data_IF_436093531606
#
_entry.id   IF_436093531606
#
_cell.length_a   1.000
_cell.length_b   1.000
_cell.length_c   1.000
_cell.angle_alpha   90.00
_cell.angle_beta   90.00
_cell.angle_gamma   90.00
#
_symmetry.space_group_name_H-M   'P 1'
#
loop_
_entity.id
_entity.type
_entity.pdbx_description
1 polymer ?
#
# COMPACT_ATOMS: atom_id res chain seq x y z
N UNK A 1 -11.99 -12.59 3.43
CA UNK A 1 -10.78 -12.54 2.91
C UNK A 1 -9.98 -12.60 4.33
N UNK A 2 -9.69 -11.72 5.59
CA UNK A 2 -9.02 -12.52 6.82
C UNK A 2 -8.53 -13.74 7.26
N UNK A 3 -9.49 -13.99 7.60
CA UNK A 3 -9.58 -15.07 8.15
C UNK A 3 -9.06 -16.43 7.25
N UNK A 4 -9.75 -16.11 5.62
CA UNK A 4 -9.18 -17.45 5.09
C UNK A 4 -7.54 -17.53 4.76
N UNK A 5 -6.91 -15.94 5.12
CA UNK A 5 -5.49 -15.62 4.68
C UNK A 5 -4.79 -16.34 6.03
N UNK A 6 -5.41 -16.45 6.98
CA UNK A 6 -4.87 -16.68 8.23
C UNK A 6 -4.77 -18.01 8.70
N UNK A 7 -6.03 -18.17 8.02
CA UNK A 7 -6.09 -20.26 7.88
C UNK A 7 -5.44 -20.74 6.90
N UNK A 8 -4.41 -19.94 6.09
CA UNK A 8 -3.60 -20.68 5.07
C UNK A 8 -4.57 -21.09 3.95
N UNK A 9 -5.84 -20.84 3.51
CA UNK A 9 -6.88 -21.73 2.96
C UNK A 9 -6.95 -21.02 1.56
N UNK A 10 -6.45 -21.53 0.90
CA UNK A 10 -6.34 -20.72 -0.68
C UNK A 10 -7.70 -21.35 -1.37
N UNK A 11 -8.83 -22.55 -1.39
CA UNK A 11 -9.61 -23.19 -2.18
C UNK A 11 -10.65 -21.47 -1.23
N UNK A 12 -10.80 -21.31 -0.01
CA UNK A 12 -11.84 -20.59 0.56
C UNK A 12 -11.55 -18.89 -0.13
N UNK A 13 -10.28 -18.78 -0.47
CA UNK A 13 -9.33 -17.20 -0.90
C UNK A 13 -9.76 -17.40 -2.18
N UNK A 14 -9.79 -18.36 -2.80
CA UNK A 14 -10.06 -18.27 -4.42
C UNK A 14 -11.69 -17.99 -4.75
N UNK A 15 -12.43 -18.92 -3.62
CA UNK A 15 -13.48 -18.23 -3.98
C UNK A 15 -13.83 -17.46 -3.40
N UNK A 16 -13.41 -16.57 -2.40
CA UNK A 16 -13.60 -14.62 -2.30
C UNK A 16 -13.75 -14.12 -3.31
N UNK A 17 -12.38 -14.13 -3.88
CA UNK A 17 -11.79 -13.21 -4.76
C UNK A 17 -12.68 -13.34 -6.08
N UNK A 18 -13.21 -15.07 -6.56
CA UNK A 18 -14.48 -15.09 -7.78
C UNK A 18 -15.51 -14.00 -7.43
N UNK A 19 -15.55 -14.13 -6.19
CA UNK A 19 -17.33 -13.49 -5.81
C UNK A 19 -16.83 -11.87 -5.84
N UNK A 20 -15.68 -11.58 -6.45
CA UNK A 20 -15.20 -10.51 -6.29
C UNK A 20 -14.67 -9.05 -5.35
N UNK A 21 -14.71 -10.39 -4.44
CA UNK A 21 -13.81 -9.16 -3.04
C UNK A 21 -12.39 -8.52 -3.95
N UNK A 22 -12.07 -7.48 -3.03
CA UNK A 22 -11.36 -6.78 -3.41
C UNK A 22 -9.79 -7.30 -2.50
N UNK A 23 -9.01 -7.38 -3.39
CA UNK A 23 -7.52 -8.08 -2.86
C UNK A 23 -6.65 -6.94 -2.14
N UNK A 24 -7.50 -5.78 -2.59
CA UNK A 24 -6.68 -4.94 -1.38
C UNK A 24 -7.09 -4.22 -0.48
N UNK A 25 -7.93 -4.47 0.20
CA UNK A 25 -8.64 -4.67 1.31
C UNK A 25 -8.04 -4.79 2.72
N UNK A 26 -8.08 -4.42 3.92
CA UNK A 26 -7.25 -4.20 5.58
C UNK A 26 -7.89 -5.31 5.88
N UNK A 27 -7.73 -5.46 7.05
CA UNK A 27 -8.17 -5.73 8.43
C UNK A 27 -8.76 -4.76 9.36
N UNK A 28 -9.23 -4.99 10.38
CA UNK A 28 -10.18 -4.37 11.54
C UNK A 28 -8.95 -3.07 11.85
N UNK A 29 -7.46 -4.23 11.86
CA UNK A 29 -6.60 -3.27 12.28
C UNK A 29 -5.81 -2.49 11.25
N UNK A 30 -6.36 -1.98 10.30
CA UNK A 30 -5.75 -1.77 8.46
C UNK A 30 -4.61 -2.20 8.25
N UNK A 31 -4.20 -3.31 8.44
CA UNK A 31 -3.31 -4.02 8.35
C UNK A 31 -3.98 -4.27 6.58
N UNK A 32 -3.04 -4.00 5.59
CA UNK A 32 -3.52 -4.45 4.19
C UNK A 32 -3.51 -6.03 4.02
N UNK A 33 -4.29 -6.84 3.77
CA UNK A 33 -4.34 -8.30 3.50
C UNK A 33 -3.05 -8.82 2.93
N UNK A 34 -2.72 -8.30 2.21
CA UNK A 34 -1.49 -8.05 1.42
C UNK A 34 0.21 -8.81 2.29
N UNK A 35 0.31 -8.20 4.08
CA UNK A 35 0.95 -8.29 4.86
C UNK A 35 0.29 -9.20 5.87
N UNK A 36 -0.96 -9.87 5.73
CA UNK A 36 -1.28 -11.04 6.93
C UNK A 36 -0.89 -12.35 6.97
N UNK A 37 0.18 -13.09 5.65
CA UNK A 37 0.02 -13.85 5.47
C UNK A 37 2.05 -13.76 5.06
N UNK A 38 2.73 -15.13 5.37
CA UNK A 38 4.00 -15.47 4.55
C UNK A 38 4.04 -16.79 3.80
N UNK A 39 2.78 -16.99 3.44
CA UNK A 39 2.85 -17.84 2.45
C UNK A 39 2.82 -17.40 1.17
N UNK A 40 4.07 -17.85 0.45
CA UNK A 40 4.06 -17.58 -1.36
C UNK A 40 2.68 -18.01 -1.77
N UNK A 41 1.73 -18.80 -1.89
CA UNK A 41 1.12 -19.39 -2.41
C UNK A 41 -0.44 -18.35 -2.62
N UNK A 42 -0.88 -18.19 -0.87
CA UNK A 42 -1.64 -16.85 -0.95
C UNK A 42 -1.20 -15.64 -1.42
N UNK A 43 0.36 -15.07 -1.41
CA UNK A 43 0.78 -13.99 -1.88
C UNK A 43 0.36 -14.12 -3.30
N UNK A 44 0.64 -15.07 -3.93
CA UNK A 44 0.79 -15.23 -5.70
C UNK A 44 -0.81 -14.92 -6.07
N UNK A 45 -1.50 -15.54 -5.23
CA UNK A 45 -3.52 -15.92 -5.42
C UNK A 45 -3.67 -13.68 -5.42
N UNK A 46 -3.34 -13.43 -4.33
CA UNK A 46 -3.43 -11.88 -3.95
C UNK A 46 -3.22 -11.19 -5.73
N UNK A 47 -1.99 -11.24 -5.50
CA UNK A 47 -1.41 -10.43 -6.78
C UNK A 47 -1.68 -10.96 -7.87
N UNK A 48 -2.06 -12.32 -8.72
CA UNK A 48 -2.87 -12.76 -9.70
C UNK A 48 -4.45 -12.02 -9.56
N UNK A 49 -5.16 -11.99 -8.85
CA UNK A 49 -6.38 -10.88 -8.69
C UNK A 49 -6.29 -9.16 -8.64
N UNK A 50 -4.77 -8.82 -8.62
CA UNK A 50 -4.55 -7.40 -8.47
C UNK A 50 -4.33 -6.85 -7.36
N UNK A 51 -3.80 -7.20 -6.79
CA UNK A 51 -3.38 -6.61 -5.34
C UNK A 51 -2.25 -5.86 -5.48
N UNK A 52 -2.13 -4.82 -5.01
CA UNK A 52 -1.08 -3.74 -4.94
C UNK A 52 -0.07 -3.85 -4.28
N UNK A 53 1.05 -4.60 -4.80
CA UNK A 53 2.76 -4.80 -4.09
C UNK A 53 2.94 -3.42 -3.85
N UNK A 54 2.94 -2.10 -4.43
CA UNK A 54 3.38 -0.96 -3.96
C UNK A 54 2.11 -0.69 -2.30
N UNK A 55 1.70 -1.37 -1.67
CA UNK A 55 1.17 -1.09 -0.34
C UNK A 55 2.17 -1.03 0.54
N UNK A 56 2.40 0.02 1.64
CA UNK A 56 3.27 0.21 2.58
C UNK A 56 2.37 -0.34 3.83
N UNK A 57 3.58 -1.10 4.69
CA UNK A 57 3.30 -1.32 5.94
C UNK A 57 2.96 0.56 7.21
N UNK A 58 3.07 0.09 8.47
CA UNK A 58 3.00 1.29 9.62
C UNK A 58 4.93 1.04 9.38
N UNK A 59 5.21 0.49 9.06
CA UNK A 59 7.08 0.86 9.43
C UNK A 59 7.48 1.86 8.04
N UNK A 60 6.27 1.52 6.69
CA UNK A 60 6.78 1.84 5.76
C UNK A 60 7.24 1.02 4.38
N UNK A 61 7.63 -0.30 5.00
CA UNK A 61 7.84 -1.47 4.01
C UNK A 61 6.79 -1.89 3.26
N UNK A 62 7.12 -2.51 2.09
CA UNK A 62 6.15 -3.17 1.24
C UNK A 62 6.53 -4.33 1.41
N UNK A 63 5.49 -4.66 0.68
CA UNK A 63 5.40 -6.83 0.68
C UNK A 63 6.71 -7.27 0.22
N UNK A 64 7.30 -6.47 -1.09
CA UNK A 64 8.52 -6.77 -1.99
C UNK A 64 9.68 -7.07 -0.40
N UNK A 65 9.75 -6.12 0.37
CA UNK A 65 10.81 -5.88 1.75
C UNK A 65 11.03 -7.61 2.08
N UNK A 66 9.88 -8.15 2.48
CA UNK A 66 9.66 -9.29 3.34
C UNK A 66 9.77 -10.34 2.56
N UNK A 67 9.79 -10.42 1.64
CA UNK A 67 9.67 -11.50 0.19
C UNK A 67 10.85 -11.24 -0.38
N UNK A 68 11.27 -12.75 -0.62
CA UNK A 68 12.54 -12.96 -1.73
C UNK A 68 11.73 -13.47 -2.93
N UNK A 69 10.72 -13.72 -3.26
CA UNK A 69 9.71 -14.05 -4.21
C UNK A 69 9.73 -13.11 -5.22
N UNK A 70 10.40 -13.48 -6.55
CA UNK A 70 10.41 -12.26 -7.83
C UNK A 70 9.30 -12.47 -8.32
N UNK A 71 8.41 -11.65 -7.78
CA UNK A 71 7.23 -10.91 -8.81
C UNK A 71 7.27 -10.81 -10.16
N UNK A 72 6.69 -10.79 -11.24
CA UNK A 72 7.23 -9.81 -12.37
C UNK A 72 6.88 -8.15 -12.29
N UNK A 73 8.20 -7.73 -12.38
CA UNK A 73 8.29 -6.45 -12.40
C UNK A 73 6.61 -5.71 -12.96
N UNK A 74 6.33 -5.07 -12.68
CA UNK A 74 5.25 -4.14 -13.28
C UNK A 74 5.40 -3.87 -14.81
N UNK A 75 5.33 -3.82 -15.84
CA UNK A 75 5.63 -3.68 -17.54
C UNK A 75 5.95 -2.10 -17.31
N UNK A 76 5.28 -1.44 -16.56
CA UNK A 76 5.19 0.42 -16.79
C UNK A 76 6.04 0.85 -15.56
N UNK A 77 7.15 0.46 -14.69
CA UNK A 77 8.00 0.90 -14.22
C UNK A 77 8.91 1.99 -14.93
N UNK A 78 8.60 2.60 -15.03
CA UNK A 78 9.57 3.53 -16.04
C UNK A 78 10.55 4.48 -14.59
N UNK A 79 11.95 3.25 -15.09
CA UNK A 79 13.12 3.58 -14.39
C UNK A 79 13.83 4.79 -14.57
N UNK A 80 13.66 5.81 -14.16
CA UNK A 80 14.15 7.35 -13.77
C UNK A 80 15.42 7.50 -13.78
N UNK A 81 16.49 8.34 -14.59
CA UNK A 81 17.45 8.55 -13.88
C UNK A 81 17.97 9.02 -12.66
N UNK A 82 18.63 8.47 -12.21
CA UNK A 82 18.89 9.00 -10.38
C UNK A 82 18.79 10.56 -10.25
N UNK A 83 18.89 11.26 -11.33
CA UNK A 83 19.19 12.47 -11.50
C UNK A 83 17.92 12.86 -11.84
N UNK A 84 16.51 12.82 -11.83
CA UNK A 84 15.26 12.87 -12.04
C UNK A 84 14.75 13.23 -10.40
N UNK A 85 15.00 12.37 -9.92
CA UNK A 85 14.51 12.47 -8.07
C UNK A 85 14.61 13.70 -7.78
N UNK A 86 13.36 14.37 -8.05
CA UNK A 86 13.04 15.64 -7.10
C UNK A 86 12.95 15.04 -5.77
N UNK A 87 13.39 15.75 -4.95
CA UNK A 87 13.06 15.40 -3.34
C UNK A 87 12.38 15.18 -2.75
N UNK A 88 11.06 14.10 -2.98
CA UNK A 88 10.01 14.03 -2.76
C UNK A 88 9.87 13.58 -1.45
N UNK A 89 10.85 13.58 -0.40
CA UNK A 89 10.87 13.81 0.85
C UNK A 89 11.26 15.09 1.54
N UNK A 90 11.62 16.30 0.60
CA UNK A 90 11.49 18.05 0.82
C UNK A 90 10.28 18.93 -0.02
N UNK A 91 10.00 17.99 -0.77
CA UNK A 91 8.52 18.48 -0.91
C UNK A 91 7.19 18.30 -0.50
N UNK A 92 7.17 17.47 0.23
CA UNK A 92 5.89 17.13 0.82
C UNK A 92 6.22 17.61 2.46
N UNK A 93 7.67 17.95 3.23
CA UNK A 93 8.01 18.19 4.16
C UNK A 93 7.45 20.11 3.90
N UNK A 94 7.58 20.53 2.63
CA UNK A 94 7.11 22.32 2.30
C UNK A 94 5.82 22.56 2.24
N UNK A 95 5.44 21.22 1.32
CA UNK A 95 3.61 21.17 1.29
C UNK A 95 2.91 21.50 3.08
N UNK A 96 3.58 20.50 3.90
CA UNK A 96 2.77 20.42 5.15
C UNK A 96 3.42 21.93 6.03
N UNK A 97 4.02 22.71 5.63
CA UNK A 97 4.75 23.75 6.55
C UNK A 97 3.61 24.62 6.21
N UNK A 98 3.36 24.87 4.59
CA UNK A 98 2.41 25.91 3.77
C UNK A 98 1.13 25.44 4.58
N UNK A 99 0.51 24.82 5.05
CA UNK A 99 -0.43 24.31 5.65
C UNK A 99 -0.67 24.93 6.59
N UNK A 100 0.26 24.65 7.69
CA UNK A 100 0.35 24.76 9.28
C UNK A 100 0.17 26.79 9.22
N UNK A 101 0.81 27.20 8.48
CA UNK A 101 1.02 28.77 8.34
C UNK A 101 -0.16 29.32 7.83
N UNK A 102 -1.23 28.60 7.56
CA UNK A 102 -2.15 29.79 6.76
C UNK A 102 -3.89 29.70 7.70
N UNK A 103 -3.45 29.12 9.14
CA UNK A 103 -4.41 28.90 10.40
C UNK A 103 -3.80 30.13 11.19
N UNK A 104 -3.56 31.10 10.50
CA UNK A 104 -3.31 32.09 12.20
C UNK A 104 -3.70 33.66 11.40
N UNK A 105 -3.98 33.99 10.29
CA UNK A 105 -4.66 35.34 9.93
C UNK A 105 -5.80 35.13 9.43
N UNK A 106 -6.80 34.68 10.25
CA UNK A 106 -8.39 35.29 10.13
C UNK A 106 -8.54 35.51 11.35
N UNK A 107 -8.37 36.14 12.21
CA UNK A 107 -8.54 36.93 13.57
C UNK A 107 -8.30 38.14 13.59
N UNK A 108 -8.79 39.77 13.02
CA UNK A 108 -8.58 40.66 13.68
C UNK A 108 -9.46 41.57 12.58
N UNK A 109 -10.26 42.51 12.90
CA UNK A 109 -11.18 43.46 12.36
C UNK A 109 -12.38 43.73 11.71
N UNK A 110 -13.39 43.68 12.33
CA UNK A 110 -14.31 45.35 11.91
C UNK A 110 -15.08 44.62 13.70
N UNK A 111 -14.66 46.05 14.25
CA UNK A 111 -15.68 47.35 14.49
C UNK A 111 -17.26 46.71 14.69
#
# INVERSE_FOLDING_TARGET
MEKAILANDTETLLFLLKEGHDPNGQTEEKNPYLFLTDNEEILKLLVEYGADLETVDEFGFTVLDYTDIEFPKPKNTITLPATKFVNYRETKRAAQKRTKTRRVKQSHVLT
#
